data_IF_920818197102
#
_entry.id   IF_920818197102
#
_cell.length_a   1.000
_cell.length_b   1.000
_cell.length_c   1.000
_cell.angle_alpha   90.00
_cell.angle_beta   90.00
_cell.angle_gamma   90.00
#
_symmetry.space_group_name_H-M   'P 1'
#
loop_
_entity.id
_entity.type
_entity.pdbx_description
1 polymer ?
#
# COMPACT_ATOMS: atom_id res chain seq x y z
N UNK A 1 -12.90 18.83 13.56
CA UNK A 1 -12.71 17.70 13.56
C UNK A 1 -12.02 17.97 12.13
N UNK A 2 -10.54 17.69 12.19
CA UNK A 2 -10.04 17.30 10.36
C UNK A 2 -10.30 15.91 10.16
N UNK A 3 -11.11 15.83 9.44
CA UNK A 3 -12.01 14.20 8.85
C UNK A 3 -10.74 13.84 7.96
N UNK A 4 -10.35 12.61 7.77
CA UNK A 4 -9.57 11.92 6.77
C UNK A 4 -10.16 11.87 5.62
N UNK A 5 -9.23 12.23 4.68
CA UNK A 5 -9.50 12.50 3.19
C UNK A 5 -10.19 11.45 2.91
N UNK A 6 -10.59 10.35 3.61
CA UNK A 6 -11.23 8.82 2.42
C UNK A 6 -12.17 8.32 4.02
N UNK A 7 -13.04 7.61 3.13
CA UNK A 7 -13.95 6.50 4.44
C UNK A 7 -13.03 5.46 4.58
N UNK A 8 -13.50 5.21 5.96
CA UNK A 8 -13.13 4.15 6.61
C UNK A 8 -13.19 2.21 5.50
N UNK A 9 -14.06 2.63 5.19
CA UNK A 9 -14.40 1.30 4.24
C UNK A 9 -13.66 1.06 2.77
N UNK A 10 -12.94 2.59 2.11
CA UNK A 10 -12.68 2.78 1.37
C UNK A 10 -11.07 2.26 1.59
N UNK A 11 -10.42 2.53 2.90
CA UNK A 11 -9.05 1.87 3.42
C UNK A 11 -8.96 0.75 3.49
N UNK A 12 -9.81 0.16 4.27
CA UNK A 12 -10.35 -1.55 4.58
C UNK A 12 -10.15 -2.22 3.41
N UNK A 13 -11.34 -1.98 2.11
CA UNK A 13 -10.80 -2.85 1.17
C UNK A 13 -9.58 -2.56 0.27
N UNK A 14 -9.01 -1.54 0.82
CA UNK A 14 -7.55 -1.69 -0.10
C UNK A 14 -6.54 -2.39 0.62
N UNK A 15 -6.94 -2.29 2.01
CA UNK A 15 -6.23 -3.09 2.81
C UNK A 15 -6.42 -5.11 2.50
N UNK A 16 -7.75 -4.88 2.22
CA UNK A 16 -7.98 -6.41 1.52
C UNK A 16 -7.35 -7.10 0.23
N UNK A 17 -6.72 -6.29 -0.52
CA UNK A 17 -6.65 -6.19 -1.66
C UNK A 17 -5.37 -6.07 -1.85
N UNK A 18 -4.74 -5.50 -1.14
CA UNK A 18 -2.88 -5.61 -0.64
C UNK A 18 -2.48 -7.21 0.12
N UNK A 19 -3.50 -7.62 1.21
CA UNK A 19 -3.58 -8.82 1.68
C UNK A 19 -3.64 -9.52 0.80
N UNK A 20 -4.64 -9.63 0.03
CA UNK A 20 -4.77 -10.85 -1.17
C UNK A 20 -3.70 -10.56 -1.65
N UNK A 21 -2.89 -9.99 -2.34
CA UNK A 21 -1.64 -10.16 -3.18
C UNK A 21 -0.44 -10.36 -2.39
N UNK A 22 -0.06 -9.99 -1.29
CA UNK A 22 0.82 -10.14 -0.47
C UNK A 22 1.06 -12.25 0.07
N UNK A 23 -0.38 -12.50 -0.06
CA UNK A 23 -0.45 -13.78 0.48
C UNK A 23 -0.53 -14.43 -0.52
N UNK A 24 -0.70 -14.49 -1.03
CA UNK A 24 -0.29 -15.31 -3.20
C UNK A 24 0.90 -15.32 -3.03
N UNK A 25 1.39 -13.87 -3.22
CA UNK A 25 3.22 -13.87 -3.38
C UNK A 25 4.11 -14.80 -2.59
N UNK A 26 3.44 -15.13 -1.11
CA UNK A 26 4.58 -15.49 -0.32
C UNK A 26 3.94 -16.98 -0.30
N UNK A 27 3.20 -17.35 -1.50
CA UNK A 27 3.09 -18.57 -2.44
C UNK A 27 4.02 -19.33 -3.04
N UNK A 28 4.72 -17.87 -3.80
CA UNK A 28 5.25 -17.82 -5.04
C UNK A 28 6.94 -18.13 -5.03
N UNK A 29 7.04 -18.24 -3.66
CA UNK A 29 8.46 -18.15 -3.22
C UNK A 29 9.36 -19.90 -3.59
N UNK A 30 8.22 -20.44 -3.23
CA UNK A 30 8.40 -22.05 -3.17
C UNK A 30 9.01 -23.01 -4.00
N UNK A 31 9.30 -22.08 -5.51
CA UNK A 31 9.66 -23.31 -6.74
C UNK A 31 10.31 -22.64 -7.88
N UNK A 32 11.66 -22.26 -7.26
CA UNK A 32 12.87 -21.73 -7.66
C UNK A 32 13.96 -22.43 -7.42
N UNK A 33 13.86 -23.92 -7.39
CA UNK A 33 14.94 -24.77 -7.08
C UNK A 33 15.06 -25.98 -9.02
N UNK A 34 15.39 -24.63 -9.63
CA UNK A 34 15.89 -25.47 -10.80
C UNK A 34 16.99 -24.60 -11.25
N UNK A 35 18.01 -25.86 -11.82
CA UNK A 35 19.35 -25.61 -12.14
C UNK A 35 19.65 -24.77 -13.35
N UNK A 36 20.71 -23.90 -13.39
CA UNK A 36 21.02 -23.17 -14.57
C UNK A 36 20.76 -24.27 -15.72
N UNK A 37 20.66 -23.79 -17.08
CA UNK A 37 21.90 -23.73 -18.22
C UNK A 37 20.77 -23.43 -19.47
N UNK A 38 20.98 -22.52 -20.48
CA UNK A 38 20.55 -22.28 -21.70
C UNK A 38 18.72 -21.23 -22.27
N UNK A 39 19.81 -20.05 -22.33
CA UNK A 39 19.28 -19.01 -23.71
C UNK A 39 18.14 -19.65 -24.62
N UNK A 40 17.09 -19.27 -24.09
CA UNK A 40 16.01 -18.48 -25.21
C UNK A 40 14.72 -17.59 -24.79
N UNK A 41 14.75 -16.15 -24.48
CA UNK A 41 13.41 -15.93 -24.92
C UNK A 41 12.36 -16.22 -25.01
N UNK A 42 11.78 -15.93 -23.84
CA UNK A 42 10.22 -16.25 -23.50
C UNK A 42 10.23 -15.07 -22.32
N UNK A 43 10.42 -13.99 -22.45
CA UNK A 43 9.44 -12.75 -21.83
C UNK A 43 7.94 -13.14 -22.59
N UNK A 44 7.40 -14.17 -21.34
CA UNK A 44 6.34 -14.28 -22.01
C UNK A 44 5.46 -14.55 -20.85
N UNK A 45 4.35 -14.30 -20.15
CA UNK A 45 3.28 -14.09 -19.19
C UNK A 45 3.36 -14.47 -17.96
N UNK A 46 4.15 -13.97 -17.12
CA UNK A 46 4.07 -13.72 -15.86
C UNK A 46 3.03 -12.76 -15.51
N UNK A 47 1.96 -12.02 -16.31
CA UNK A 47 0.97 -11.90 -17.30
C UNK A 47 -0.10 -12.61 -16.43
N UNK A 48 -0.46 -12.93 -14.72
CA UNK A 48 -1.31 -13.88 -14.93
C UNK A 48 -1.76 -13.50 -13.32
N UNK A 49 -2.74 -13.37 -13.22
CA UNK A 49 -3.88 -12.15 -12.41
C UNK A 49 -3.04 -11.67 -10.87
N UNK A 50 -1.78 -12.13 -10.79
CA UNK A 50 -0.94 -11.27 -9.75
C UNK A 50 -0.69 -9.75 -10.11
N UNK A 51 -0.45 -9.52 -11.05
CA UNK A 51 -0.36 -8.45 -11.82
C UNK A 51 -1.63 -7.63 -12.37
N UNK A 52 -2.45 -8.48 -12.26
CA UNK A 52 -3.81 -7.69 -12.44
C UNK A 52 -4.14 -7.13 -11.13
N UNK A 53 -4.26 -8.01 -9.76
CA UNK A 53 -4.51 -7.30 -8.79
C UNK A 53 -3.74 -6.16 -8.33
N UNK A 54 -2.37 -6.41 -8.56
CA UNK A 54 -1.43 -4.66 -8.25
C UNK A 54 -1.94 -4.02 -9.26
N UNK A 55 -2.34 -4.41 -10.36
CA UNK A 55 -2.55 -3.05 -11.31
C UNK A 55 -3.88 -2.62 -10.96
N UNK A 56 -5.03 -3.20 -10.19
CA UNK A 56 -6.35 -2.87 -9.61
C UNK A 56 -5.92 -1.90 -8.42
N UNK A 57 -4.88 -2.13 -7.71
CA UNK A 57 -4.70 -1.80 -6.01
C UNK A 57 -4.00 -0.39 -7.18
N UNK A 58 -2.96 -0.77 -8.06
CA UNK A 58 -2.34 0.23 -8.21
C UNK A 58 -3.13 1.91 -8.78
N UNK A 59 -4.16 1.31 -10.16
CA UNK A 59 -5.74 2.59 -10.47
C UNK A 59 -6.29 2.77 -9.36
N UNK A 60 -6.47 2.19 -8.42
CA UNK A 60 -7.33 2.85 -7.17
C UNK A 60 -6.44 3.57 -6.64
N UNK A 61 -5.33 3.56 -5.99
CA UNK A 61 -4.57 4.85 -5.51
C UNK A 61 -4.38 5.77 -6.77
N UNK A 62 -3.81 5.76 -7.81
CA UNK A 62 -3.69 6.85 -9.00
C UNK A 62 -5.01 7.52 -9.23
N UNK A 63 -6.28 7.15 -9.18
CA UNK A 63 -7.14 7.77 -9.12
C UNK A 63 -7.60 8.33 -7.81
N UNK A 64 -6.77 8.50 -6.68
CA UNK A 64 -7.02 9.24 -5.82
C UNK A 64 -6.36 10.76 -6.15
N UNK A 65 -6.95 11.64 -5.58
CA UNK A 65 -6.18 13.24 -5.62
C UNK A 65 -4.91 13.15 -4.55
N UNK A 66 -4.16 13.74 -5.11
CA UNK A 66 -2.78 14.47 -4.13
C UNK A 66 -3.23 14.30 -2.66
N UNK A 67 -3.79 14.83 -2.08
CA UNK A 67 -3.62 15.01 -0.82
C UNK A 67 -4.17 13.56 -0.17
N UNK A 68 -5.47 12.58 -0.89
CA UNK A 68 -5.40 11.52 -0.40
C UNK A 68 -4.07 10.35 -0.84
N UNK A 69 -3.28 10.82 -1.28
CA UNK A 69 -2.19 9.50 -1.39
C UNK A 69 -1.11 10.04 -0.53
N UNK A 70 -1.13 11.69 -0.30
CA UNK A 70 -0.33 11.86 0.92
C UNK A 70 -0.32 11.79 2.53
N UNK A 71 -2.11 11.50 2.45
CA UNK A 71 -2.29 11.14 3.70
C UNK A 71 -2.42 9.68 4.02
N UNK A 72 -2.70 8.77 2.58
CA UNK A 72 -2.43 7.07 2.77
C UNK A 72 -1.11 7.26 3.46
N UNK A 73 -0.36 7.73 2.39
CA UNK A 73 1.56 7.62 2.92
C UNK A 73 1.78 8.13 4.38
N UNK A 74 0.66 8.75 4.70
CA UNK A 74 1.31 9.36 6.43
C UNK A 74 0.62 8.26 7.12
N UNK A 75 -0.82 7.94 6.89
CA UNK A 75 -1.56 6.72 7.20
C UNK A 75 -0.61 5.52 7.58
N UNK A 76 0.15 4.85 6.65
CA UNK A 76 0.77 3.81 6.30
C UNK A 76 1.95 4.48 7.53
N UNK A 77 2.45 5.20 7.80
CA UNK A 77 3.76 5.78 8.57
C UNK A 77 3.30 5.60 9.89
N UNK A 78 2.06 6.66 10.26
CA UNK A 78 1.32 6.23 11.81
C UNK A 78 0.90 4.85 11.99
N UNK A 79 0.57 3.98 10.94
CA UNK A 79 0.56 2.43 11.52
C UNK A 79 1.71 1.81 11.76
N UNK A 80 2.76 2.27 11.05
CA UNK A 80 3.96 1.27 11.67
C UNK A 80 4.96 2.20 12.53
N UNK A 81 4.03 2.95 12.80
CA UNK A 81 5.00 3.95 14.30
C UNK A 81 6.31 4.62 14.06
N UNK A 82 5.99 5.20 12.68
CA UNK A 82 6.97 6.21 12.57
C UNK A 82 6.74 7.76 12.72
N UNK A 83 5.77 7.98 12.90
CA UNK A 83 4.66 9.05 13.19
C UNK A 83 3.72 8.95 14.39
N UNK A 84 3.35 9.87 14.79
CA UNK A 84 1.81 9.90 16.08
C UNK A 84 1.09 10.42 14.96
N UNK A 85 -0.16 10.13 15.13
CA UNK A 85 -1.94 10.65 15.14
C UNK A 85 -1.86 12.34 15.15
N UNK A 86 -1.57 12.53 16.42
CA UNK A 86 -0.96 14.32 16.65
C UNK A 86 0.03 14.70 15.85
N UNK A 87 0.95 14.20 14.79
CA UNK A 87 1.31 14.61 13.93
C UNK A 87 1.34 14.59 12.26
N UNK A 88 0.03 14.00 12.26
CA UNK A 88 -0.94 13.88 11.50
C UNK A 88 -0.97 14.84 9.81
N UNK A 89 -0.94 16.30 10.06
CA UNK A 89 -1.27 17.39 9.03
C UNK A 89 0.46 18.26 8.97
N UNK A 90 1.39 17.66 10.11
CA UNK A 90 3.00 17.24 9.25
C UNK A 90 3.87 16.15 8.58
N UNK A 91 3.11 14.81 8.90
CA UNK A 91 2.95 13.92 8.16
C UNK A 91 2.77 13.85 7.25
N UNK A 92 1.40 14.56 6.88
CA UNK A 92 0.50 14.53 5.87
C UNK A 92 1.94 15.53 4.45
N UNK A 93 2.47 16.41 4.93
CA UNK A 93 3.40 17.62 4.86
C UNK A 93 4.62 16.73 4.15
N UNK A 94 5.30 16.24 5.26
CA UNK A 94 6.58 15.09 4.92
C UNK A 94 5.84 14.22 3.77
N UNK A 95 4.79 13.19 3.67
CA UNK A 95 4.73 12.30 2.84
C UNK A 95 4.49 12.97 1.25
N UNK A 96 3.91 14.36 1.51
CA UNK A 96 4.42 15.73 -0.08
C UNK A 96 4.91 15.42 -0.42
N UNK A 97 6.25 15.69 0.36
CA UNK A 97 7.49 16.14 -0.12
C UNK A 97 8.41 14.58 -0.13
N UNK A 98 8.26 13.81 0.51
CA UNK A 98 8.88 12.21 -0.18
C UNK A 98 8.20 11.78 -1.06
N UNK A 99 6.81 11.74 -1.70
CA UNK A 99 6.72 10.95 -2.45
C UNK A 99 6.86 11.14 -4.10
N UNK A 100 8.04 11.32 -3.75
CA UNK A 100 8.84 11.69 -5.46
C UNK A 100 8.44 10.41 -6.45
N UNK A 101 7.21 10.09 -6.61
CA UNK A 101 6.95 8.98 -7.53
C UNK A 101 5.11 8.21 -7.74
N UNK A 102 5.27 7.12 -7.69
CA UNK A 102 4.28 6.47 -7.53
C UNK A 102 3.65 5.46 -6.33
N UNK A 103 2.87 6.29 -5.08
CA UNK A 103 2.82 5.94 -4.05
C UNK A 103 2.22 4.40 -4.14
N UNK A 104 1.33 3.81 -5.12
CA UNK A 104 1.29 2.50 -5.22
C UNK A 104 2.44 1.60 -5.46
N UNK A 105 3.18 1.93 -6.00
CA UNK A 105 4.84 1.54 -5.92
C UNK A 105 5.24 1.12 -4.90
N UNK A 106 5.43 2.35 -3.90
CA UNK A 106 5.89 2.64 -2.64
C UNK A 106 4.65 1.35 -1.76
N UNK A 107 4.15 1.65 -1.48
CA UNK A 107 2.98 0.88 -0.83
C UNK A 107 3.43 -0.95 -1.04
N UNK A 108 3.11 -1.17 -2.75
CA UNK A 108 3.29 -2.57 -3.09
C UNK A 108 4.11 -3.24 -2.70
N UNK A 109 5.13 -2.09 -2.19
CA UNK A 109 6.97 -2.08 -2.50
C UNK A 109 6.68 -2.96 -0.33
N UNK A 110 5.96 -2.53 0.21
CA UNK A 110 5.76 -3.42 1.66
C UNK A 110 5.13 -4.58 2.02
N UNK A 111 5.98 -5.04 2.67
CA UNK A 111 4.54 -6.88 2.87
C UNK A 111 3.94 -6.24 3.65
N UNK A 112 4.24 -5.91 4.49
CA UNK A 112 2.67 -5.64 6.02
C UNK A 112 1.99 -4.55 5.78
N UNK A 113 1.80 -3.97 4.46
CA UNK A 113 0.87 -2.90 4.28
C UNK A 113 0.05 -3.02 4.74
N UNK A 114 -1.23 -3.51 4.49
CA UNK A 114 -2.33 -4.49 5.25
C UNK A 114 -2.50 -3.57 6.55
N UNK A 115 -1.66 -4.33 7.16
CA UNK A 115 -1.11 -4.52 8.71
C UNK A 115 -1.16 -2.79 9.16
N UNK A 116 -0.21 -2.35 8.51
CA UNK A 116 -0.18 -0.67 8.92
C UNK A 116 -1.34 -0.40 8.41
N UNK A 117 -1.81 -0.23 7.52
CA UNK A 117 -2.98 0.73 7.04
C UNK A 117 -4.19 0.56 8.17
N UNK A 118 -4.59 -0.53 8.38
CA UNK A 118 -5.30 -0.86 9.48
C UNK A 118 -4.68 -0.83 10.94
N UNK A 119 -3.80 -0.94 11.38
CA UNK A 119 -3.29 0.18 12.56
C UNK A 119 -2.74 1.63 12.40
N UNK A 120 -3.02 2.08 11.28
CA UNK A 120 -3.02 3.42 11.27
C UNK A 120 -4.56 4.07 11.03
N UNK A 121 -5.30 3.57 10.69
CA UNK A 121 -6.68 3.79 10.92
C UNK A 121 -7.48 3.78 12.30
N UNK A 122 -6.98 2.85 12.68
CA UNK A 122 -7.22 2.55 13.81
C UNK A 122 -7.04 3.45 15.58
N UNK A 123 -5.09 3.81 15.24
CA UNK A 123 -4.93 5.08 15.67
C UNK A 123 -5.66 6.42 15.79
N UNK A 124 -5.78 6.29 14.24
CA UNK A 124 -6.82 7.86 13.61
C UNK A 124 -7.92 7.62 14.36
N UNK A 125 -8.90 6.85 13.99
CA UNK A 125 -9.72 6.79 15.51
C UNK A 125 -10.38 7.07 16.70
N UNK A 126 -8.91 5.91 17.66
CA UNK A 126 -8.47 6.33 18.72
C UNK A 126 -8.35 7.78 19.09
N UNK A 127 -7.96 8.45 18.25
CA UNK A 127 -7.20 10.03 18.74
C UNK A 127 -8.45 10.98 18.40
N UNK A 128 -9.48 10.49 17.79
CA UNK A 128 -10.82 11.30 17.55
C UNK A 128 -10.77 11.93 16.31
N UNK A 129 -10.35 11.51 15.64
CA UNK A 129 -10.19 11.98 14.17
C UNK A 129 -10.94 10.94 13.14
N UNK A 130 -12.65 11.81 13.35
CA UNK A 130 -13.51 11.07 12.63
C UNK A 130 -13.65 11.78 11.20
#
# INVERSE_FOLDING_TARGET
MNALPFDSAEIEELVLRFNAVMAKEGMDIDDLGGNATDDAVAETLQEGEDDLSRDEITQAIESMNDEQKDALVALFWIGRGDAEPEEWEATKALARQQHDGLVSRYLLGQPEVGEFLTEGLEKMEAFGLE
#
